data_IF_718865026293
#
_entry.id   IF_718865026293
#
_cell.length_a   1.000
_cell.length_b   1.000
_cell.length_c   1.000
_cell.angle_alpha   90.00
_cell.angle_beta   90.00
_cell.angle_gamma   90.00
#
_symmetry.space_group_name_H-M   'P 1'
#
loop_
_entity.id
_entity.type
_entity.pdbx_description
1 polymer ?
#
# COMPACT_ATOMS: atom_id res chain seq x y z
N UNK A 1 8.92 7.88 8.21
CA UNK A 1 9.52 8.75 6.69
C UNK A 1 8.86 7.86 6.11
N UNK A 2 7.96 8.57 5.21
CA UNK A 2 7.29 7.86 3.94
C UNK A 2 8.27 7.38 2.73
N UNK A 3 8.20 6.22 2.47
CA UNK A 3 9.33 5.44 1.61
C UNK A 3 8.60 5.89 0.09
N UNK A 4 9.46 6.26 -0.53
CA UNK A 4 9.52 6.66 -2.25
C UNK A 4 9.84 5.08 -2.96
N UNK A 5 9.58 4.79 -3.88
CA UNK A 5 9.81 3.94 -5.11
C UNK A 5 11.52 4.38 -5.82
N UNK A 6 12.22 5.91 -5.10
CA UNK A 6 13.64 5.61 -5.49
C UNK A 6 14.02 5.23 -4.22
N UNK A 7 13.77 5.75 -3.19
CA UNK A 7 14.61 5.24 -1.78
C UNK A 7 13.96 3.52 -1.52
N UNK A 8 13.30 3.20 -1.62
CA UNK A 8 13.43 1.39 -1.66
C UNK A 8 14.38 1.03 -2.71
N UNK A 9 14.37 1.36 -3.91
CA UNK A 9 15.49 0.67 -5.33
C UNK A 9 16.73 1.16 -4.45
N UNK A 10 17.00 2.11 -4.01
CA UNK A 10 18.42 2.68 -3.37
C UNK A 10 18.75 1.70 -2.49
N UNK A 11 17.81 1.43 -1.48
CA UNK A 11 18.57 0.26 -0.30
C UNK A 11 18.53 -1.11 -1.02
N UNK A 12 17.47 -1.37 -2.44
CA UNK A 12 18.06 -2.85 -2.69
C UNK A 12 19.57 -2.27 -3.14
N UNK A 13 19.78 -1.86 -3.79
CA UNK A 13 21.10 -1.19 -4.39
C UNK A 13 22.26 -1.74 -3.23
N UNK A 14 21.92 -0.77 -2.01
CA UNK A 14 23.04 -1.20 -0.44
C UNK A 14 23.08 -2.68 -0.34
N UNK A 15 22.32 -3.59 -0.96
CA UNK A 15 22.63 -5.13 -0.59
C UNK A 15 22.94 -5.62 -1.67
N UNK A 16 23.41 -4.72 -2.52
CA UNK A 16 24.11 -5.39 -4.28
C UNK A 16 22.92 -5.98 -4.78
N UNK A 17 21.57 -5.72 -4.58
CA UNK A 17 20.90 -5.96 -5.43
C UNK A 17 20.29 -5.42 -6.97
N UNK A 18 19.41 -5.73 -7.70
CA UNK A 18 19.08 -5.20 -8.37
C UNK A 18 17.40 -4.76 -8.45
N UNK A 19 17.47 -3.58 -8.36
CA UNK A 19 15.85 -2.98 -8.26
C UNK A 19 15.26 -3.27 -9.61
N UNK A 20 14.03 -3.59 -9.41
CA UNK A 20 12.92 -3.89 -10.32
C UNK A 20 11.92 -3.19 -9.77
N UNK A 21 11.52 -1.87 -10.36
CA UNK A 21 10.37 -0.84 -9.45
C UNK A 21 9.39 -0.92 -10.72
N UNK A 22 9.00 -1.88 -11.92
CA UNK A 22 7.84 -1.42 -13.13
C UNK A 22 6.42 -1.27 -12.15
N UNK A 23 6.64 -2.54 -11.49
CA UNK A 23 5.10 -3.06 -10.86
C UNK A 23 4.42 -2.39 -9.70
N UNK A 24 5.54 -1.28 -8.93
CA UNK A 24 5.22 -0.72 -7.91
C UNK A 24 3.94 0.16 -7.69
N UNK A 25 3.98 1.23 -8.75
CA UNK A 25 2.86 2.16 -8.87
C UNK A 25 2.01 1.44 -10.20
N UNK A 26 0.63 1.89 -9.40
CA UNK A 26 -0.56 1.36 -10.49
C UNK A 26 -1.32 2.54 -10.25
N UNK A 27 -2.01 3.34 -11.44
CA UNK A 27 -2.59 4.29 -11.33
C UNK A 27 -4.29 3.78 -11.37
N UNK A 28 -5.38 3.83 -10.33
CA UNK A 28 -6.64 3.77 -10.79
C UNK A 28 -7.18 4.68 -10.10
N UNK A 29 -9.25 4.97 -10.66
CA UNK A 29 -9.80 5.76 -9.97
C UNK A 29 -10.13 4.99 -8.41
N UNK A 30 -9.35 5.23 -7.58
CA UNK A 30 -9.91 4.54 -6.08
C UNK A 30 -11.28 4.78 -5.22
N UNK A 31 -11.40 6.62 -5.63
CA UNK A 31 -12.62 7.24 -4.91
C UNK A 31 -13.85 7.36 -5.68
N UNK A 32 -13.79 6.71 -6.92
CA UNK A 32 -14.76 7.16 -7.79
C UNK A 32 -15.23 8.45 -8.32
N UNK A 33 -13.97 9.89 -8.40
CA UNK A 33 -14.12 11.28 -8.66
C UNK A 33 -13.70 11.20 -10.16
N UNK A 34 -13.57 10.25 -10.59
CA UNK A 34 -13.01 9.80 -12.09
C UNK A 34 -12.09 10.77 -12.57
N UNK A 35 -11.05 10.84 -11.59
CA UNK A 35 -9.47 10.78 -11.83
C UNK A 35 -8.19 10.08 -11.27
N UNK A 36 -6.94 9.97 -11.59
CA UNK A 36 -6.70 8.47 -11.76
C UNK A 36 -5.79 8.86 -9.80
N UNK A 37 -5.99 8.01 -9.42
CA UNK A 37 -5.22 8.01 -7.84
C UNK A 37 -4.15 7.01 -8.15
N UNK A 38 -3.47 7.15 -7.22
CA UNK A 38 -2.16 5.71 -7.25
C UNK A 38 -2.02 4.96 -6.01
N UNK A 39 -1.77 3.78 -6.10
CA UNK A 39 -1.63 2.81 -5.66
C UNK A 39 0.43 2.24 -5.63
N UNK A 40 0.97 2.39 -4.32
CA UNK A 40 2.02 1.94 -4.27
C UNK A 40 1.87 0.77 -3.86
N UNK A 41 2.35 -0.57 -4.34
CA UNK A 41 2.53 -1.62 -3.56
C UNK A 41 3.88 -1.75 -3.70
N UNK A 42 4.54 -1.90 -2.20
CA UNK A 42 6.01 -2.52 -2.78
C UNK A 42 6.06 -4.22 -2.35
N UNK A 43 5.56 -4.95 -2.04
CA UNK A 43 4.91 -6.59 -2.45
C UNK A 43 5.18 -6.61 -3.94
N UNK A 44 5.35 -5.43 -4.65
CA UNK A 44 5.70 -5.78 -6.06
C UNK A 44 7.51 -5.26 -6.35
N UNK A 45 8.10 -4.92 -5.44
CA UNK A 45 9.19 -4.80 -5.85
C UNK A 45 9.98 -5.80 -5.63
N UNK A 46 10.95 -6.37 -6.83
CA UNK A 46 11.27 -7.27 -7.26
C UNK A 46 13.21 -6.68 -7.18
N UNK A 47 13.65 -7.64 -6.04
CA UNK A 47 15.11 -6.79 -5.53
C UNK A 47 15.68 -8.28 -5.80
N UNK A 48 16.38 -8.34 -7.31
CA UNK A 48 17.23 -9.52 -7.60
C UNK A 48 18.36 -9.50 -6.64
N UNK A 49 19.08 -11.27 -6.69
CA UNK A 49 20.13 -11.09 -5.56
C UNK A 49 20.46 -10.91 -4.07
N UNK A 50 19.12 -9.92 -3.64
CA UNK A 50 18.44 -9.42 -2.03
C UNK A 50 17.22 -9.52 -1.92
N UNK A 51 16.93 -9.35 -0.71
CA UNK A 51 15.84 -9.38 0.03
C UNK A 51 14.84 -8.45 -0.31
N UNK A 52 13.21 -7.94 -0.98
CA UNK A 52 12.75 -6.81 -0.56
C UNK A 52 12.88 -6.03 0.60
N UNK A 53 13.76 -4.96 0.51
CA UNK A 53 13.52 -4.26 1.63
C UNK A 53 12.84 -3.05 2.27
N UNK A 54 12.17 -3.13 1.10
CA UNK A 54 10.24 -2.74 1.52
C UNK A 54 9.36 -3.53 2.57
N UNK A 55 9.95 -4.46 2.45
CA UNK A 55 8.76 -5.74 3.24
C UNK A 55 9.54 -6.20 4.43
N UNK A 56 8.90 -6.79 5.39
CA UNK A 56 9.28 -6.85 6.74
C UNK A 56 8.88 -8.00 7.26
N UNK A 57 8.68 -8.78 8.13
CA UNK A 57 8.06 -9.98 9.32
C UNK A 57 6.23 -9.59 9.18
N UNK A 58 6.00 -7.92 8.95
CA UNK A 58 4.84 -7.60 9.24
C UNK A 58 4.05 -7.55 8.16
N UNK A 59 4.87 -7.17 7.25
CA UNK A 59 3.93 -7.04 5.38
C UNK A 59 4.87 -6.08 4.57
N UNK A 60 4.60 -6.13 3.83
CA UNK A 60 5.16 -4.83 2.86
C UNK A 60 4.46 -3.53 2.80
N UNK A 61 5.43 -2.30 2.73
CA UNK A 61 4.98 -1.20 2.68
C UNK A 61 3.64 -1.34 1.40
N UNK A 62 2.60 -0.88 2.36
CA UNK A 62 1.61 -0.23 0.77
C UNK A 62 1.26 1.39 1.09
N UNK A 63 0.79 2.37 0.26
CA UNK A 63 0.41 3.72 0.02
C UNK A 63 -0.29 3.82 -1.06
N UNK A 64 -1.60 4.62 -0.61
CA UNK A 64 -2.46 5.37 -1.47
C UNK A 64 -2.43 6.88 -1.52
N UNK A 65 -2.55 6.84 -2.64
CA UNK A 65 -2.55 8.82 -2.71
C UNK A 65 -3.71 9.10 -3.83
N UNK A 66 -4.80 10.02 -2.85
CA UNK A 66 -5.99 10.35 -3.94
C UNK A 66 -5.49 12.11 -4.96
N UNK A 67 -5.64 11.50 -5.70
CA UNK A 67 -5.53 13.32 -6.68
C UNK A 67 -6.19 14.65 -5.82
N UNK A 68 -5.70 15.36 -5.77
CA UNK A 68 -6.09 16.86 -4.68
C UNK A 68 -6.05 17.76 -5.37
N UNK A 69 -6.21 17.66 -6.48
CA UNK A 69 -6.32 19.08 -7.47
C UNK A 69 -4.76 19.78 -8.46
N UNK A 70 -3.96 19.96 -7.34
CA UNK A 70 -2.85 20.24 -7.85
C UNK A 70 -1.73 19.13 -7.75
N UNK A 71 -1.22 18.28 -6.68
CA UNK A 71 -0.48 17.09 -6.78
C UNK A 71 -1.55 15.98 -5.70
N UNK A 72 -0.71 15.07 -5.40
CA UNK A 72 -1.00 13.80 -4.66
C UNK A 72 -1.21 13.75 -3.43
N UNK A 73 -2.23 13.74 -2.25
CA UNK A 73 -2.31 13.30 -1.34
C UNK A 73 -2.56 11.56 -0.28
N UNK A 74 -1.35 11.63 0.17
CA UNK A 74 -1.43 9.92 1.06
C UNK A 74 -2.40 9.93 1.81
N UNK A 75 -3.70 9.02 1.80
CA UNK A 75 -4.55 8.84 2.26
C UNK A 75 -4.52 7.72 3.00
N UNK A 76 -3.17 6.55 2.73
CA UNK A 76 -3.24 5.72 3.51
C UNK A 76 -1.67 5.10 3.05
N UNK A 77 -0.82 4.90 4.26
CA UNK A 77 0.18 4.29 4.84
C UNK A 77 0.18 3.13 5.49
N UNK A 78 0.34 2.02 5.36
CA UNK A 78 0.47 1.08 6.52
C UNK A 78 1.72 -0.24 5.86
N UNK A 79 2.20 -1.52 6.91
CA UNK A 79 3.04 -2.57 6.72
C UNK A 79 1.62 -3.40 5.96
N UNK A 80 1.43 -4.24 5.48
CA UNK A 80 0.16 -5.03 4.89
C UNK A 80 0.86 -6.18 4.60
N UNK A 81 0.28 -7.38 5.08
CA UNK A 81 0.31 -8.61 4.21
C UNK A 81 0.12 -9.09 3.52
N UNK A 82 -1.65 -8.70 2.99
CA UNK A 82 -1.74 -8.17 1.89
C UNK A 82 -3.13 -7.28 1.63
N UNK A 83 -3.71 -7.00 0.87
CA UNK A 83 -4.78 -6.28 -0.01
C UNK A 83 -5.72 -6.64 -0.79
N UNK A 84 -6.90 -6.41 -0.98
CA UNK A 84 -8.06 -6.90 -2.43
C UNK A 84 -8.88 -5.34 -2.02
N UNK A 85 -9.36 -5.17 -3.82
CA UNK A 85 -10.43 -4.23 -3.20
C UNK A 85 -11.59 -4.92 -4.11
N UNK A 86 -12.53 -4.37 -3.60
CA UNK A 86 -13.97 -5.18 -3.73
C UNK A 86 -14.90 -3.47 -4.21
N UNK A 87 -16.38 -3.69 -4.62
CA UNK A 87 -17.31 -2.85 -4.77
C UNK A 87 -18.28 -3.43 -3.95
N UNK A 88 -19.05 -2.48 -3.56
CA UNK A 88 -20.63 -2.55 -2.76
C UNK A 88 -21.16 -1.23 -3.01
N UNK A 89 -22.21 -1.71 -4.15
CA UNK A 89 -22.92 -0.62 -4.53
C UNK A 89 -22.15 0.04 -5.15
N UNK A 90 -21.89 2.05 -5.15
CA UNK A 90 -21.42 2.65 -5.82
C UNK A 90 -19.70 3.22 -4.56
N UNK A 91 -19.90 2.43 -3.59
CA UNK A 91 -19.16 2.43 -2.95
C UNK A 91 -17.54 1.36 -3.49
N UNK A 92 -16.68 2.25 -3.35
CA UNK A 92 -15.67 1.11 -3.27
C UNK A 92 -14.82 0.86 -2.08
N UNK A 93 -14.43 -0.71 -1.71
CA UNK A 93 -13.74 -0.83 -0.95
C UNK A 93 -12.38 -1.42 -0.67
N UNK A 94 -11.65 -1.45 0.19
CA UNK A 94 -10.17 -2.17 0.42
C UNK A 94 -9.88 -2.66 1.77
N UNK A 95 -9.83 -4.07 1.53
CA UNK A 95 -9.55 -4.75 2.49
C UNK A 95 -8.62 -5.18 2.77
N UNK A 96 -7.75 -5.13 3.79
CA UNK A 96 -6.26 -5.19 4.21
C UNK A 96 -6.39 -5.90 5.47
N UNK A 97 -4.76 -6.99 4.90
CA UNK A 97 -4.79 -7.99 6.34
C UNK A 97 -3.16 -7.46 6.20
N UNK A 98 -2.99 -7.04 7.89
CA UNK A 98 -2.03 -6.88 8.50
C UNK A 98 -1.50 -7.85 9.85
N UNK A 99 -0.56 -7.47 10.31
CA UNK A 99 -0.20 -7.95 11.34
C UNK A 99 -0.92 -8.02 12.82
N UNK A 100 -0.61 -8.87 13.73
CA UNK A 100 -1.78 -8.97 14.96
C UNK A 100 -1.39 -7.47 15.61
N UNK A 101 -0.05 -6.73 15.83
CA UNK A 101 -0.10 -5.85 16.69
C UNK A 101 -1.05 -4.45 17.01
N UNK A 102 -2.02 -4.30 15.14
CA UNK A 102 -2.64 -2.89 15.29
C UNK A 102 -4.08 -3.39 15.95
N UNK A 103 -4.36 -4.78 15.90
CA UNK A 103 -5.79 -5.06 16.63
C UNK A 103 -5.44 -5.91 18.09
N UNK A 104 -4.39 -5.81 18.72
CA UNK A 104 -4.36 -6.34 19.91
C UNK A 104 -3.79 -8.16 20.19
N UNK A 105 -3.33 -8.52 19.15
CA UNK A 105 -3.06 -9.89 19.01
C UNK A 105 -1.32 -9.64 18.94
N UNK A 106 -1.02 -11.03 19.27
CA UNK A 106 0.12 -11.20 18.73
C UNK A 106 0.88 -11.40 17.27
N UNK A 107 2.50 -11.03 17.20
CA UNK A 107 2.49 -10.27 16.23
C UNK A 107 2.28 -10.91 14.31
N UNK A 108 2.58 -12.50 15.30
CA UNK A 108 2.74 -13.96 14.15
C UNK A 108 1.27 -13.95 13.80
N UNK A 109 -0.10 -13.75 14.52
CA UNK A 109 -1.27 -13.29 14.01
C UNK A 109 -1.49 -12.72 12.91
N UNK A 110 -3.01 -12.36 12.52
CA UNK A 110 -3.29 -11.33 11.70
C UNK A 110 -4.76 -10.84 11.45
N UNK A 111 -5.14 -9.65 11.23
CA UNK A 111 -6.13 -8.78 11.63
C UNK A 111 -6.73 -8.25 10.26
N UNK A 112 -7.97 -8.61 9.78
CA UNK A 112 -8.58 -8.10 8.48
C UNK A 112 -9.10 -6.45 9.08
N UNK A 113 -8.85 -5.52 8.39
CA UNK A 113 -9.51 -4.15 8.18
C UNK A 113 -10.19 -3.98 7.03
N UNK A 114 -11.61 -3.28 6.99
CA UNK A 114 -11.80 -2.67 5.79
C UNK A 114 -12.00 -1.47 5.92
N UNK A 115 -11.33 -0.60 4.66
CA UNK A 115 -11.44 0.54 4.62
C UNK A 115 -12.71 1.02 3.75
N UNK A 116 -13.46 1.85 3.53
CA UNK A 116 -13.94 2.37 2.29
C UNK A 116 -13.49 4.10 1.54
N UNK A 117 -13.66 3.79 0.31
CA UNK A 117 -12.89 4.81 -0.35
C UNK A 117 -13.62 5.84 -0.62
N UNK A 118 -14.14 6.35 0.24
CA UNK A 118 -14.86 8.22 0.06
C UNK A 118 -13.53 9.09 -0.62
N UNK A 119 -14.78 9.73 -1.42
CA UNK A 119 -14.54 10.85 -2.35
C UNK A 119 -12.80 11.55 -1.67
N UNK A 120 -13.70 11.63 -0.69
CA UNK A 120 -12.39 12.52 0.32
C UNK A 120 -11.39 11.89 1.15
N UNK A 121 -11.29 10.65 1.64
CA UNK A 121 -10.52 10.00 2.68
C UNK A 121 -10.98 8.45 2.53
N UNK A 122 -10.36 7.53 3.18
CA UNK A 122 -10.28 6.50 3.55
C UNK A 122 -10.90 6.30 5.28
N UNK A 123 -12.46 5.72 4.66
CA UNK A 123 -13.23 5.55 5.72
C UNK A 123 -13.16 3.87 6.90
N UNK A 124 -12.67 4.00 8.10
CA UNK A 124 -12.70 2.31 8.68
C UNK A 124 -14.16 1.72 8.53
N UNK A 125 -14.08 0.58 7.95
CA UNK A 125 -15.70 0.21 8.27
C UNK A 125 -15.60 -0.64 9.30
N UNK A 126 -14.56 -1.61 9.79
CA UNK A 126 -14.83 -2.60 10.42
C UNK A 126 -13.30 -3.01 10.79
#
# INVERSE_FOLDING_TARGET
>A
MAETVAEAAERCRKLDGVPDTAKILQSDDLNGDGRPDWIADYSKLVCKKASNPACGPNGCLMQLYYWSGDDWEKVFEDFVKGYKFSTSGPSRLMHVTTYGLPCNRPANETCNYTYRLDKEALTPVR
#
